data_IF_514335914871
#
_entry.id   IF_514335914871
#
_cell.length_a   1.000
_cell.length_b   1.000
_cell.length_c   1.000
_cell.angle_alpha   90.00
_cell.angle_beta   90.00
_cell.angle_gamma   90.00
#
_symmetry.space_group_name_H-M   'P 1'
#
loop_
_entity.id
_entity.type
_entity.pdbx_description
1 polymer ?
#
# COMPACT_ATOMS: atom_id res chain seq x y z
N UNK A 1 -20.69 -9.45 9.95
CA UNK A 1 -21.05 -8.53 8.68
C UNK A 1 -20.21 -8.56 8.22
N UNK A 2 -19.75 -8.95 7.17
CA UNK A 2 -18.47 -8.55 6.35
C UNK A 2 -18.52 -7.51 5.44
N UNK A 3 -17.93 -6.78 6.09
CA UNK A 3 -17.31 -5.31 5.13
C UNK A 3 -17.23 -5.83 3.87
N UNK A 4 -17.49 -5.87 2.77
CA UNK A 4 -16.99 -6.33 1.18
C UNK A 4 -16.14 -4.66 1.36
N UNK A 5 -15.01 -4.58 1.40
CA UNK A 5 -14.20 -3.83 1.57
C UNK A 5 -14.02 -3.19 0.00
N UNK A 6 -13.96 -1.85 0.26
CA UNK A 6 -14.03 -0.99 -1.58
C UNK A 6 -13.08 -1.42 -2.33
N UNK A 7 -13.25 -2.02 -3.54
CA UNK A 7 -12.19 -2.00 -4.71
C UNK A 7 -12.22 -1.30 -5.28
N UNK A 8 -10.73 -0.54 -5.41
CA UNK A 8 -10.82 0.76 -6.71
C UNK A 8 -9.80 0.37 -7.30
N UNK A 9 -9.94 0.33 -8.42
CA UNK A 9 -8.87 0.35 -9.56
C UNK A 9 -8.01 1.67 -9.73
N UNK A 10 -6.73 1.20 -9.34
CA UNK A 10 -5.21 2.38 -9.48
C UNK A 10 -4.92 2.32 -10.90
N UNK A 11 -5.00 2.67 -11.63
CA UNK A 11 -4.54 3.23 -13.07
C UNK A 11 -2.76 3.55 -12.46
N UNK A 12 -1.94 2.77 -13.43
CA UNK A 12 -0.20 2.85 -13.29
C UNK A 12 -0.48 4.10 -14.10
N UNK A 13 0.93 5.10 -13.93
CA UNK A 13 1.79 6.07 -14.65
C UNK A 13 1.64 5.52 -16.37
N UNK A 14 1.51 4.01 -16.66
CA UNK A 14 1.60 4.06 -18.23
C UNK A 14 0.34 3.97 -18.94
N UNK A 15 -0.79 3.71 -17.96
CA UNK A 15 -1.93 3.98 -18.79
C UNK A 15 -2.44 2.68 -19.07
N UNK A 16 -2.01 1.40 -18.55
CA UNK A 16 -2.27 0.18 -19.20
C UNK A 16 -2.45 -0.87 -18.28
N UNK A 17 -1.70 -0.32 -17.25
CA UNK A 17 -1.98 -1.12 -16.13
C UNK A 17 -3.10 -0.61 -15.15
N UNK A 18 -3.83 -1.81 -14.95
CA UNK A 18 -4.68 -1.34 -13.58
C UNK A 18 -4.55 -2.32 -12.69
N UNK A 19 -4.94 -2.20 -11.31
CA UNK A 19 -4.59 -2.61 -9.82
C UNK A 19 -6.13 -2.89 -9.23
N UNK A 20 -6.44 -3.95 -8.92
CA UNK A 20 -7.43 -3.92 -8.04
C UNK A 20 -7.11 -3.62 -6.90
N UNK A 21 -7.30 -2.68 -6.14
CA UNK A 21 -7.17 -2.56 -5.06
C UNK A 21 -8.10 -2.64 -3.38
N UNK A 22 -8.17 -3.82 -2.40
CA UNK A 22 -9.06 -3.25 -1.54
C UNK A 22 -8.72 -2.01 -0.85
N UNK A 23 -9.41 -1.57 -0.26
CA UNK A 23 -9.57 -0.68 1.00
C UNK A 23 -10.22 -1.53 2.38
N UNK A 24 -9.75 -1.21 3.44
CA UNK A 24 -10.39 -1.73 4.59
C UNK A 24 -9.42 -1.11 5.64
N UNK A 25 -9.99 -0.95 6.81
CA UNK A 25 -9.58 -0.80 8.13
C UNK A 25 -8.50 0.72 7.71
N UNK A 26 -8.49 1.76 7.05
CA UNK A 26 -7.98 3.11 6.53
C UNK A 26 -6.80 2.45 5.64
N UNK A 27 -6.50 1.18 5.29
CA UNK A 27 -5.12 0.73 4.64
C UNK A 27 -5.57 -0.07 3.11
N UNK A 28 -4.46 -0.12 2.59
CA UNK A 28 -5.00 -0.80 1.16
C UNK A 28 -3.68 -2.24 1.42
N UNK A 29 -4.59 -3.24 1.18
CA UNK A 29 -4.33 -4.51 1.28
C UNK A 29 -4.21 -5.17 -0.52
N UNK A 30 -3.23 -5.59 -0.75
CA UNK A 30 -2.67 -5.89 -2.20
C UNK A 30 -2.83 -7.41 -2.15
N UNK A 31 -2.59 -8.25 -2.94
CA UNK A 31 -1.98 -9.92 -2.84
C UNK A 31 -0.75 -9.63 -3.56
N UNK A 32 -0.15 -10.81 -3.26
CA UNK A 32 1.50 -10.79 -4.08
C UNK A 32 1.66 -10.74 -5.47
N UNK A 33 0.57 -10.72 -6.22
CA UNK A 33 0.99 -10.41 -7.28
C UNK A 33 0.60 -9.19 -8.27
N UNK A 34 -0.65 -8.73 -6.92
CA UNK A 34 -0.63 -7.19 -6.97
C UNK A 34 0.48 -6.86 -6.72
N UNK A 35 0.93 -6.97 -5.83
CA UNK A 35 2.42 -6.10 -5.49
C UNK A 35 3.63 -6.22 -6.98
N UNK A 36 3.27 -8.02 -7.63
CA UNK A 36 4.68 -7.89 -8.28
C UNK A 36 4.41 -6.59 -9.71
N UNK A 37 2.65 -6.52 -9.73
CA UNK A 37 2.44 -6.14 -10.96
C UNK A 37 2.56 -4.13 -10.70
N UNK A 38 2.26 -3.79 -9.76
CA UNK A 38 2.70 -2.55 -8.99
C UNK A 38 3.95 -2.20 -9.13
N UNK A 39 5.35 -2.90 -8.87
CA UNK A 39 6.33 -2.57 -8.92
C UNK A 39 7.22 -3.15 -10.36
N UNK A 40 6.44 -4.03 -10.87
CA UNK A 40 6.89 -4.43 -12.64
C UNK A 40 8.23 -5.26 -12.20
N UNK A 41 8.04 -6.48 -11.22
CA UNK A 41 8.55 -7.64 -10.98
C UNK A 41 8.29 -9.03 -11.16
N UNK A 42 8.32 -9.94 -11.12
CA UNK A 42 8.47 -11.24 -10.32
C UNK A 42 7.94 -11.71 -9.51
N UNK A 43 7.20 -12.53 -9.23
CA UNK A 43 6.06 -13.04 -8.12
C UNK A 43 7.45 -13.45 -6.99
N UNK A 44 8.03 -14.40 -7.21
CA UNK A 44 9.39 -14.74 -6.57
C UNK A 44 10.33 -13.77 -6.29
N UNK A 45 10.42 -12.69 -6.68
CA UNK A 45 11.50 -11.36 -6.05
C UNK A 45 10.45 -10.91 -5.18
N UNK A 46 8.90 -10.79 -5.22
CA UNK A 46 8.06 -10.03 -4.08
C UNK A 46 8.31 -11.09 -2.78
N UNK A 47 8.11 -12.24 -3.07
CA UNK A 47 8.07 -13.25 -2.06
C UNK A 47 9.34 -12.85 -1.23
N UNK A 48 10.94 -12.76 -2.12
CA UNK A 48 12.14 -13.02 -0.96
C UNK A 48 12.20 -11.39 -0.98
N UNK A 49 11.76 -10.36 -1.05
CA UNK A 49 11.88 -9.16 -0.37
C UNK A 49 10.68 -9.13 0.78
N UNK A 50 9.28 -9.83 0.88
CA UNK A 50 8.41 -10.11 2.22
C UNK A 50 8.86 -10.88 2.90
N UNK A 51 10.02 -11.93 2.65
CA UNK A 51 10.21 -12.76 3.13
C UNK A 51 11.61 -12.08 4.63
N UNK A 52 11.91 -11.62 3.55
CA UNK A 52 13.38 -10.72 4.35
C UNK A 52 13.12 -9.43 5.20
N UNK A 53 11.54 -9.01 4.61
CA UNK A 53 10.74 -8.02 5.96
C UNK A 53 10.55 -8.29 7.36
N UNK A 54 10.08 -9.56 7.29
CA UNK A 54 9.62 -10.59 8.29
C UNK A 54 10.94 -10.85 8.92
N UNK A 55 11.93 -11.62 8.46
CA UNK A 55 12.96 -12.02 8.77
C UNK A 55 14.08 -11.27 9.44
N UNK A 56 14.07 -9.77 8.98
CA UNK A 56 14.82 -8.72 9.79
C UNK A 56 13.82 -8.13 10.87
N UNK A 57 12.81 -8.80 10.86
CA UNK A 57 12.07 -7.98 12.44
C UNK A 57 11.27 -6.73 11.62
N UNK A 58 11.38 -6.20 10.48
CA UNK A 58 10.97 -4.73 10.34
C UNK A 58 9.31 -4.42 10.81
N UNK A 59 8.64 -5.69 10.34
CA UNK A 59 7.09 -6.25 10.71
C UNK A 59 7.15 -7.19 11.55
N UNK A 60 5.36 -6.82 11.84
CA UNK A 60 5.22 -8.23 12.89
C UNK A 60 4.08 -8.93 11.70
N UNK A 61 3.89 -10.03 11.19
CA UNK A 61 3.42 -10.90 10.05
C UNK A 61 1.87 -10.66 10.73
N UNK A 62 1.46 -10.41 12.02
CA UNK A 62 -0.14 -10.61 12.22
C UNK A 62 -0.60 -9.42 12.10
N UNK A 63 0.04 -8.56 12.28
CA UNK A 63 -0.47 -7.17 12.21
C UNK A 63 -0.57 -6.43 10.81
N UNK A 64 -0.05 -6.93 9.37
CA UNK A 64 0.38 -6.59 8.30
C UNK A 64 -0.30 -7.95 7.52
N UNK A 65 -0.79 -8.83 7.70
CA UNK A 65 -0.86 -9.79 6.36
C UNK A 65 -2.28 -10.40 7.15
N UNK A 66 -3.13 -10.67 5.81
CA UNK A 66 -4.55 -11.42 6.14
C UNK A 66 -4.90 -12.03 4.95
N UNK A 67 -5.68 -13.13 5.33
CA UNK A 67 -6.46 -13.97 4.75
C UNK A 67 -7.65 -13.62 4.07
N UNK A 68 -7.74 -13.47 2.68
CA UNK A 68 -9.23 -12.85 2.08
C UNK A 68 -9.77 -14.18 1.28
N UNK A 69 -10.91 -14.28 1.37
CA UNK A 69 -11.33 -15.68 0.63
C UNK A 69 -11.69 -15.15 -0.71
N UNK A 70 -11.41 -15.56 -1.38
CA UNK A 70 -11.54 -15.09 -3.62
C UNK A 70 -12.08 -15.83 -3.81
N UNK A 71 -13.47 -15.48 -4.41
CA UNK A 71 -14.49 -17.00 -5.57
C UNK A 71 -13.94 -16.38 -6.43
N UNK A 72 -13.26 -17.50 -7.33
CA UNK A 72 -13.05 -17.15 -8.86
C UNK A 72 -13.90 -18.20 -9.74
N UNK A 73 -13.81 -18.12 -11.35
CA UNK A 73 -15.06 -19.42 -11.65
C UNK A 73 -13.53 -20.46 -11.94
N UNK A 74 -14.30 -21.57 -11.97
CA UNK A 74 -13.64 -22.73 -11.92
C UNK A 74 -12.91 -22.72 -13.25
N UNK A 75 -11.43 -22.83 -13.43
CA UNK A 75 -11.15 -23.07 -14.29
C UNK A 75 -11.13 -24.91 -15.44
N UNK A 76 -12.05 -25.11 -15.03
CA UNK A 76 -12.60 -26.61 -15.88
C UNK A 76 -13.88 -26.77 -15.95
N UNK A 77 -14.71 -26.07 -15.61
CA UNK A 77 -16.24 -25.88 -15.70
C UNK A 77 -16.98 -24.97 -15.50
N UNK A 78 -17.27 -24.55 -16.45
CA UNK A 78 -18.29 -22.80 -17.07
C UNK A 78 -19.36 -23.16 -16.04
N UNK A 79 -19.64 -21.81 -15.29
CA UNK A 79 -20.70 -21.61 -14.03
C UNK A 79 -20.45 -22.06 -13.09
N UNK A 80 -19.24 -23.06 -13.00
CA UNK A 80 -19.06 -23.26 -11.38
C UNK A 80 -17.73 -21.98 -10.62
N UNK A 81 -18.20 -21.64 -9.58
CA UNK A 81 -16.95 -21.02 -8.65
C UNK A 81 -16.52 -21.61 -8.08
N UNK A 82 -15.11 -21.48 -7.84
CA UNK A 82 -14.56 -21.91 -6.74
C UNK A 82 -13.76 -21.06 -5.67
N UNK A 83 -13.60 -21.19 -4.43
CA UNK A 83 -13.15 -20.33 -3.16
C UNK A 83 -11.77 -20.35 -2.86
N UNK A 84 -11.43 -20.06 -2.79
CA UNK A 84 -9.79 -19.80 -2.21
C UNK A 84 -8.99 -18.91 -1.05
N UNK A 85 -8.39 -19.14 -0.57
CA UNK A 85 -7.92 -18.05 0.52
C UNK A 85 -6.57 -17.60 -0.40
N UNK A 86 -6.66 -16.35 -0.36
CA UNK A 86 -5.37 -15.25 -0.56
C UNK A 86 -5.00 -14.50 0.38
N UNK A 87 -3.62 -14.89 0.38
CA UNK A 87 -3.08 -13.75 1.20
C UNK A 87 -2.78 -12.03 0.44
N UNK A 88 -2.93 -11.74 1.79
CA UNK A 88 -2.92 -9.97 1.00
C UNK A 88 -2.20 -9.52 2.00
N UNK A 89 -1.15 -8.36 1.89
CA UNK A 89 -0.21 -7.45 2.63
C UNK A 89 -0.88 -6.09 2.67
N UNK A 90 -1.18 -5.17 3.71
CA UNK A 90 -1.10 -3.93 4.07
C UNK A 90 0.01 -2.72 3.39
N UNK A 91 -0.47 -1.95 3.64
CA UNK A 91 0.22 -0.80 3.12
C UNK A 91 1.85 -0.52 3.76
N UNK A 92 1.61 -0.97 4.73
CA UNK A 92 3.14 -1.00 5.40
C UNK A 92 4.31 -2.00 4.59
N UNK A 93 3.99 -3.54 4.31
CA UNK A 93 4.41 -3.99 3.64
C UNK A 93 4.89 -3.40 2.38
N UNK A 94 3.72 -2.82 1.58
CA UNK A 94 3.94 -2.33 0.22
C UNK A 94 4.90 -1.47 0.31
N UNK A 95 5.22 -0.59 0.94
CA UNK A 95 6.12 0.33 1.32
C UNK A 95 7.09 -0.50 1.65
N UNK A 96 7.41 -1.12 2.67
CA UNK A 96 9.19 -1.62 3.05
C UNK A 96 9.46 -2.32 1.56
N UNK A 97 8.73 -3.18 0.41
CA UNK A 97 8.70 -3.67 -0.50
C UNK A 97 9.53 -2.84 -1.72
N UNK A 98 8.27 -2.04 -1.51
CA UNK A 98 8.74 -0.79 -2.55
C UNK A 98 10.15 0.34 -2.36
N UNK A 99 10.60 -0.01 -1.21
CA UNK A 99 12.05 0.83 -0.74
C UNK A 99 13.00 -0.60 -1.76
N UNK A 100 13.15 -1.72 -1.13
CA UNK A 100 13.56 -2.78 -1.59
C UNK A 100 13.77 -2.92 -2.96
N UNK A 101 12.86 -2.66 -3.85
CA UNK A 101 12.70 -3.62 -5.14
C UNK A 101 13.48 -2.49 -6.41
N UNK A 102 14.23 -3.10 -6.80
CA UNK A 102 15.05 -2.16 -8.25
C UNK A 102 14.25 -2.18 -9.34
N UNK A 103 13.42 -1.82 -10.09
CA UNK A 103 12.86 -1.13 -11.01
C UNK A 103 12.94 0.00 -10.98
N UNK A 104 12.27 0.83 -12.82
CA UNK A 104 11.69 2.07 -12.73
C UNK A 104 10.52 2.15 -12.09
N UNK A 105 9.43 1.14 -11.62
CA UNK A 105 8.32 1.29 -11.07
C UNK A 105 8.52 1.73 -9.20
N UNK A 106 9.60 0.67 -8.50
CA UNK A 106 10.16 1.08 -7.80
C UNK A 106 10.70 2.50 -7.32
N UNK A 107 11.50 2.96 -8.78
CA UNK A 107 11.95 4.40 -8.34
C UNK A 107 10.99 5.67 -8.09
N UNK A 108 10.16 5.48 -9.09
CA UNK A 108 8.98 6.15 -9.49
C UNK A 108 8.04 6.18 -8.14
N UNK A 109 7.76 5.11 -7.41
CA UNK A 109 7.14 5.05 -5.86
C UNK A 109 8.06 5.61 -4.73
N UNK A 110 9.21 5.24 -4.51
CA UNK A 110 10.32 6.33 -4.02
C UNK A 110 9.92 7.43 -4.07
N UNK A 111 10.43 8.20 -5.66
CA UNK A 111 9.85 9.11 -5.68
C UNK A 111 8.51 10.17 -5.23
N UNK A 112 7.39 9.44 -5.20
CA UNK A 112 6.56 9.77 -4.72
C UNK A 112 6.03 9.70 -3.36
N UNK A 113 6.65 8.57 -2.75
CA UNK A 113 6.36 8.29 -1.34
C UNK A 113 6.96 9.77 -0.42
N UNK A 114 8.87 9.94 -1.11
CA UNK A 114 8.93 10.70 -0.25
C UNK A 114 8.75 12.59 -0.75
N UNK A 115 7.83 12.53 -1.68
CA UNK A 115 7.54 14.07 -2.25
C UNK A 115 6.07 13.77 -1.06
N UNK A 116 5.16 13.02 -0.93
CA UNK A 116 4.19 13.12 -0.11
C UNK A 116 4.67 12.80 1.17
N UNK A 117 5.79 12.77 2.00
CA UNK A 117 6.59 12.61 3.18
C UNK A 117 7.04 14.34 3.49
N UNK A 118 7.72 14.55 2.24
CA UNK A 118 7.89 15.93 2.45
C UNK A 118 7.12 17.20 2.38
N UNK A 119 5.71 16.65 1.67
CA UNK A 119 4.74 17.81 1.64
C UNK A 119 3.92 17.53 3.59
N UNK A 120 3.82 16.48 3.57
CA UNK A 120 3.47 16.57 5.05
C UNK A 120 4.22 16.78 6.37
N UNK A 121 5.39 16.40 5.82
CA UNK A 121 6.46 17.48 7.53
C UNK A 121 6.63 18.78 6.76
N UNK A 122 6.56 19.30 5.41
CA UNK A 122 7.47 20.50 5.72
C UNK A 122 6.19 21.40 5.65
N UNK A 123 5.31 21.41 5.24
CA UNK A 123 3.92 21.66 5.36
C UNK A 123 3.07 21.97 6.79
N UNK A 124 3.16 20.74 7.14
CA UNK A 124 2.73 20.32 8.56
C UNK A 124 3.34 21.57 9.57
N UNK A 125 4.90 21.43 9.27
CA UNK A 125 5.65 22.09 10.18
C UNK A 125 5.56 23.98 9.56
N UNK A 126 5.04 24.13 8.76
CA UNK A 126 4.86 25.54 8.37
C UNK A 126 3.65 25.95 9.03
N UNK A 127 2.29 25.18 8.98
CA UNK A 127 1.04 25.40 9.36
C UNK A 127 1.29 25.57 10.83
N UNK A 128 1.74 24.54 11.20
CA UNK A 128 2.04 24.85 12.87
C UNK A 128 2.76 25.87 13.50
N UNK A 129 3.90 26.30 12.75
CA UNK A 129 4.79 27.74 12.91
C UNK A 129 3.85 28.72 13.02
N UNK A 130 2.86 29.13 11.73
CA UNK A 130 1.79 30.05 11.49
C UNK A 130 1.23 29.53 12.72
N UNK A 131 0.14 28.86 12.83
CA UNK A 131 -0.39 28.88 13.88
C UNK A 131 -0.17 29.32 15.52
N UNK A 132 1.15 28.87 15.74
CA UNK A 132 1.80 29.13 16.95
C UNK A 132 2.34 31.05 17.24
N UNK A 133 2.58 31.54 16.16
CA UNK A 133 3.11 32.87 15.66
C UNK A 133 1.59 33.59 15.95
N UNK A 134 0.74 32.99 15.63
CA UNK A 134 -0.77 33.79 15.65
C UNK A 134 -1.27 34.08 16.98
N UNK A 135 -1.43 32.71 17.38
CA UNK A 135 -1.21 32.79 19.05
C UNK A 135 -0.40 33.32 20.48
N UNK A 136 1.04 33.41 19.67
CA UNK A 136 1.84 34.53 20.55
C UNK A 136 1.13 36.11 20.47
N UNK A 137 0.69 35.98 18.74
CA UNK A 137 0.30 37.79 18.75
C UNK A 137 -0.85 38.26 19.25
N UNK A 138 -1.92 37.09 19.15
CA UNK A 138 -3.46 37.28 20.30
C UNK A 138 -3.09 37.73 21.98
N UNK A 139 -1.77 36.50 22.49
CA UNK A 139 -1.76 36.90 23.80
C UNK A 139 -1.34 38.06 23.85
N UNK A 140 -0.38 38.93 22.72
CA UNK A 140 0.17 40.32 23.30
C UNK A 140 -0.50 41.48 23.37
N UNK A 141 -1.79 40.97 22.61
CA UNK A 141 -3.05 42.04 22.51
C UNK A 141 -3.98 41.80 23.17
N UNK A 142 -4.18 41.50 24.70
CA UNK A 142 -5.34 41.09 25.92
C UNK A 142 -3.86 41.91 26.95
#
# INVERSE_FOLDING_TARGET
MDSKGEIKIYQLQDGQTAIDVRLENETVWLSQDQIAMLFDKSKSTINEHINNVFKEGELEKEEVVRKFRITTQHGAMAGKTQEHNVMFYNLDVIISVGYRVKSKRGTQFRQWANKVLKEYLVKGYAIKNDLARQRYDDLRHV
#
